data_IF_080142787759
#
_entry.id   IF_080142787759
#
_cell.length_a   1.000
_cell.length_b   1.000
_cell.length_c   1.000
_cell.angle_alpha   90.00
_cell.angle_beta   90.00
_cell.angle_gamma   90.00
#
_symmetry.space_group_name_H-M   'P 1'
#
loop_
_entity.id
_entity.type
_entity.pdbx_description
1 polymer ?
#
# COMPACT_ATOMS: atom_id res chain seq x y z
N UNK A 1 27.55 -0.10 -59.50
CA UNK A 1 27.84 0.41 -57.79
C UNK A 1 26.36 0.88 -57.23
N UNK A 2 26.12 0.08 -56.60
CA UNK A 2 25.97 0.05 -55.46
C UNK A 2 26.28 1.36 -54.65
N UNK A 3 25.07 1.85 -53.88
CA UNK A 3 25.24 2.08 -52.33
C UNK A 3 23.83 1.71 -51.69
N UNK A 4 23.52 0.90 -50.84
CA UNK A 4 22.63 0.86 -50.46
C UNK A 4 23.14 1.24 -49.10
N UNK A 5 22.93 2.37 -48.39
CA UNK A 5 22.98 2.68 -46.76
C UNK A 5 21.45 3.02 -45.77
N UNK A 6 21.32 1.82 -45.25
CA UNK A 6 20.14 1.57 -44.67
C UNK A 6 20.37 2.09 -43.49
N UNK A 7 20.31 3.50 -42.82
CA UNK A 7 20.85 3.92 -41.57
C UNK A 7 19.79 2.91 -40.77
N UNK A 8 20.34 1.49 -39.77
CA UNK A 8 20.13 1.19 -38.67
C UNK A 8 20.00 1.65 -37.50
N UNK A 9 19.47 2.77 -36.94
CA UNK A 9 19.36 3.55 -36.12
C UNK A 9 19.15 2.52 -34.69
N UNK A 10 20.23 1.95 -33.77
CA UNK A 10 19.90 1.10 -33.24
C UNK A 10 18.23 1.84 -31.84
N UNK A 11 17.15 1.59 -32.19
CA UNK A 11 16.56 1.43 -31.17
C UNK A 11 16.30 0.94 -30.14
N UNK A 12 17.68 0.37 -29.88
CA UNK A 12 18.42 -0.42 -28.01
C UNK A 12 18.35 1.32 -27.01
N UNK A 13 18.11 2.23 -27.61
CA UNK A 13 18.18 3.28 -26.73
C UNK A 13 17.67 4.03 -26.28
N UNK A 14 16.09 3.77 -26.45
CA UNK A 14 14.96 4.20 -25.38
C UNK A 14 14.01 2.88 -24.74
N UNK A 15 14.95 2.39 -24.30
CA UNK A 15 14.80 1.12 -22.84
C UNK A 15 15.50 1.84 -21.91
N UNK A 16 16.20 2.85 -21.76
CA UNK A 16 16.52 3.28 -20.63
C UNK A 16 16.35 4.18 -19.98
N UNK A 17 14.73 4.69 -20.42
CA UNK A 17 13.92 5.46 -19.32
C UNK A 17 13.33 5.30 -18.70
N UNK A 18 13.31 4.08 -18.30
CA UNK A 18 12.97 3.15 -16.66
C UNK A 18 13.76 2.00 -16.69
N UNK A 19 14.64 2.15 -16.11
CA UNK A 19 15.96 0.40 -15.74
C UNK A 19 15.21 0.22 -15.41
N UNK A 20 15.18 -1.31 -15.25
CA UNK A 20 14.50 -2.26 -14.05
C UNK A 20 14.97 -2.07 -12.99
N UNK A 21 13.55 -2.77 -11.81
CA UNK A 21 13.73 -1.89 -10.36
C UNK A 21 15.00 -2.84 -10.02
N UNK A 22 15.55 -1.93 -8.76
CA UNK A 22 16.67 -2.33 -8.37
C UNK A 22 16.32 -3.38 -6.76
N UNK A 23 17.01 -4.58 -6.91
CA UNK A 23 16.32 -5.20 -5.41
C UNK A 23 16.77 -4.55 -4.32
N UNK A 24 16.44 -3.21 -4.27
CA UNK A 24 16.24 -2.63 -2.93
C UNK A 24 14.71 -2.21 -3.13
N UNK A 25 14.27 -1.42 -4.57
CA UNK A 25 12.62 -0.97 -4.77
C UNK A 25 11.95 -1.84 -4.40
N UNK A 26 12.56 -3.07 -5.25
CA UNK A 26 11.57 -4.62 -5.11
C UNK A 26 11.32 -4.95 -4.04
N UNK A 27 11.64 -4.82 -2.78
CA UNK A 27 11.42 -4.86 -1.02
C UNK A 27 10.74 -3.77 -0.66
N UNK A 28 11.60 -2.73 -0.92
CA UNK A 28 10.32 -1.37 -0.60
C UNK A 28 8.89 -1.98 -0.87
N UNK A 29 8.15 -2.44 -2.60
CA UNK A 29 6.92 -2.62 -2.16
C UNK A 29 6.67 -3.62 -1.74
N UNK A 30 7.49 -4.64 -1.68
CA UNK A 30 6.95 -5.93 -0.71
C UNK A 30 6.69 -5.52 0.90
N UNK A 31 7.42 -4.20 1.36
CA UNK A 31 7.30 -3.74 2.21
C UNK A 31 5.58 -2.98 2.21
N UNK A 32 5.22 -2.04 1.45
CA UNK A 32 4.28 -1.21 1.14
C UNK A 32 3.10 -2.36 1.43
N UNK A 33 3.14 -3.83 0.27
CA UNK A 33 2.24 -4.38 0.50
C UNK A 33 1.84 -5.13 1.44
N UNK A 34 2.62 -5.28 2.13
CA UNK A 34 2.40 -5.58 3.99
C UNK A 34 1.92 -4.60 4.58
N UNK A 35 1.90 -3.48 4.79
CA UNK A 35 1.44 -2.51 5.40
C UNK A 35 0.04 -2.67 5.17
N UNK A 36 -0.22 -2.84 3.79
CA UNK A 36 -1.73 -2.40 3.26
C UNK A 36 -2.16 -3.75 3.95
N UNK A 37 -2.10 -4.77 3.93
CA UNK A 37 -2.31 -6.04 4.17
C UNK A 37 -2.74 -5.66 6.09
N UNK A 38 -2.17 -5.18 6.14
CA UNK A 38 -1.89 -4.80 7.51
C UNK A 38 -3.47 -3.86 8.20
N UNK A 39 -2.92 -2.50 7.54
CA UNK A 39 -4.23 -1.73 7.60
C UNK A 39 -5.60 -2.46 7.09
N UNK A 40 -5.94 -3.31 5.93
CA UNK A 40 -6.81 -4.26 5.44
C UNK A 40 -7.55 -4.78 6.64
N UNK A 41 -6.90 -5.35 7.52
CA UNK A 41 -6.80 -6.26 8.54
C UNK A 41 -7.24 -5.29 10.21
N UNK A 42 -6.78 -4.12 9.76
CA UNK A 42 -7.64 -3.04 10.63
C UNK A 42 -8.73 -2.84 10.51
N UNK A 43 -9.25 -2.26 9.71
CA UNK A 43 -10.27 -1.74 9.20
C UNK A 43 -11.38 -2.75 8.89
N UNK A 44 -11.41 -4.15 8.21
CA UNK A 44 -12.42 -5.21 8.44
C UNK A 44 -12.88 -4.92 9.88
N UNK A 45 -11.93 -4.94 10.82
CA UNK A 45 -12.53 -5.47 12.14
C UNK A 45 -12.80 -3.86 12.90
N UNK A 46 -12.46 -2.94 12.31
CA UNK A 46 -13.51 -1.63 13.10
C UNK A 46 -14.60 -1.67 12.03
N UNK A 47 -14.63 -1.82 10.96
CA UNK A 47 -15.91 -1.95 10.59
C UNK A 47 -16.93 -3.04 10.53
N UNK A 48 -16.39 -4.38 11.60
CA UNK A 48 -17.33 -5.35 11.89
C UNK A 48 -17.84 -4.76 13.79
N UNK A 49 -17.09 -3.89 13.99
CA UNK A 49 -17.34 -3.49 15.63
C UNK A 49 -18.62 -2.20 14.95
N UNK A 50 -18.23 -1.55 13.73
CA UNK A 50 -19.25 -0.31 13.31
C UNK A 50 -20.51 -0.78 13.05
N UNK A 51 -20.74 -1.67 12.08
CA UNK A 51 -21.78 -2.72 12.03
C UNK A 51 -22.17 -3.63 13.27
N UNK A 52 -21.79 -3.81 14.16
CA UNK A 52 -22.10 -3.79 15.30
C UNK A 52 -22.89 -2.76 16.44
N UNK A 53 -21.94 -1.44 16.26
CA UNK A 53 -22.60 -0.39 17.44
C UNK A 53 -24.19 -0.05 16.19
N UNK A 54 -24.30 0.04 15.51
CA UNK A 54 -25.68 0.11 14.49
C UNK A 54 -26.54 -0.35 14.66
N UNK A 55 -26.07 -1.59 15.10
CA UNK A 55 -27.16 -2.44 16.03
C UNK A 55 -27.32 -2.15 17.08
N UNK A 56 -27.10 -1.51 18.09
CA UNK A 56 -26.86 -1.97 19.29
C UNK A 56 -28.35 -1.22 20.07
N UNK A 57 -28.49 -1.50 21.10
CA UNK A 57 -29.94 -1.26 21.58
C UNK A 57 -29.88 -0.08 22.52
N UNK A 58 -28.59 0.58 22.88
CA UNK A 58 -28.69 2.14 23.46
C UNK A 58 -27.49 2.69 23.02
N UNK A 59 -27.29 3.87 23.11
CA UNK A 59 -26.35 5.18 22.42
C UNK A 59 -25.09 4.95 23.32
N UNK A 60 -24.88 4.40 25.11
CA UNK A 60 -24.10 4.16 25.58
C UNK A 60 -23.02 2.80 24.91
N UNK A 61 -23.76 1.91 24.03
CA UNK A 61 -23.09 0.91 23.75
C UNK A 61 -22.45 0.94 22.11
N UNK A 62 -23.54 1.46 21.59
CA UNK A 62 -22.88 2.53 20.21
C UNK A 62 -21.81 3.01 20.55
N UNK A 63 -21.86 4.02 21.23
CA UNK A 63 -20.72 4.81 21.82
C UNK A 63 -19.23 4.22 22.02
N UNK A 64 -19.20 3.14 22.98
CA UNK A 64 -18.61 2.24 23.41
C UNK A 64 -17.92 0.81 22.12
N UNK A 65 -18.46 0.82 21.08
CA UNK A 65 -18.49 -0.23 19.96
C UNK A 65 -17.75 1.05 18.93
N UNK A 66 -17.88 2.22 18.70
CA UNK A 66 -17.50 3.15 18.08
C UNK A 66 -16.26 3.09 18.43
N UNK A 67 -15.79 3.48 19.60
CA UNK A 67 -14.75 4.10 20.41
C UNK A 67 -13.91 2.85 20.31
N UNK A 68 -14.10 2.09 20.38
CA UNK A 68 -13.57 0.18 20.32
C UNK A 68 -13.00 0.28 19.13
N UNK A 69 -14.31 0.49 17.62
CA UNK A 69 -13.58 0.74 16.08
C UNK A 69 -12.60 1.41 15.81
N UNK A 70 -12.49 2.65 16.50
CA UNK A 70 -11.49 3.33 16.02
C UNK A 70 -10.22 3.07 16.45
N UNK A 71 -9.78 2.90 17.66
CA UNK A 71 -9.18 1.94 18.22
C UNK A 71 -8.42 0.84 17.43
N UNK A 72 -9.26 0.08 16.78
CA UNK A 72 -8.35 -0.72 15.95
C UNK A 72 -8.17 -0.31 14.64
N UNK A 73 -8.88 0.75 14.13
CA UNK A 73 -8.85 1.39 12.83
C UNK A 73 -7.08 1.96 13.22
N UNK A 74 -6.71 2.92 14.24
CA UNK A 74 -5.50 3.74 14.33
C UNK A 74 -4.74 2.75 14.92
N UNK A 75 -4.87 1.27 15.53
CA UNK A 75 -3.59 0.77 15.35
C UNK A 75 -3.36 0.20 13.69
N UNK A 76 -4.12 -0.44 13.55
CA UNK A 76 -3.83 -1.05 11.79
C UNK A 76 -2.81 0.23 10.73
N UNK A 77 -3.78 1.24 11.12
CA UNK A 77 -2.99 2.81 10.14
C UNK A 77 -1.44 2.48 11.06
N UNK A 78 -1.41 3.26 12.26
CA UNK A 78 0.18 3.03 13.02
C UNK A 78 0.86 1.84 12.76
N UNK A 79 0.53 0.70 12.76
CA UNK A 79 1.37 -0.23 12.40
C UNK A 79 1.65 -0.10 10.44
N UNK A 80 0.70 -0.25 10.13
CA UNK A 80 1.04 0.46 8.21
C UNK A 80 1.77 1.10 7.97
N UNK A 81 2.03 2.63 8.41
CA UNK A 81 2.78 3.54 8.65
C UNK A 81 4.13 3.21 9.31
N UNK A 82 4.35 2.49 9.87
CA UNK A 82 5.80 2.28 10.48
C UNK A 82 6.38 1.55 9.66
N UNK A 83 5.65 0.64 8.44
CA UNK A 83 5.90 -0.29 7.61
C UNK A 83 6.40 0.44 6.17
N UNK A 84 5.73 1.15 6.04
CA UNK A 84 5.53 2.44 4.60
C UNK A 84 6.36 3.73 5.15
N UNK A 85 6.96 4.07 6.57
CA UNK A 85 7.79 5.00 6.59
C UNK A 85 9.25 4.28 6.36
N UNK A 86 9.32 2.76 6.45
CA UNK A 86 10.41 1.87 6.31
C UNK A 86 10.87 1.66 4.38
N UNK A 87 9.22 1.43 3.90
CA UNK A 87 9.70 1.21 2.30
C UNK A 87 9.96 2.22 2.00
N UNK A 88 9.65 3.81 2.12
CA UNK A 88 9.47 5.12 1.51
C UNK A 88 11.36 5.21 1.55
N UNK A 89 12.20 5.03 2.41
CA UNK A 89 13.35 4.80 2.74
C UNK A 89 14.12 3.66 1.21
N UNK A 90 13.48 3.44 0.56
CA UNK A 90 14.07 2.29 -0.31
C UNK A 90 13.28 2.67 -1.67
N UNK A 91 12.53 3.86 -2.02
CA UNK A 91 12.35 4.46 -2.86
C UNK A 91 13.27 5.50 -3.83
#
# INVERSE_FOLDING_TARGET
>A
MKFTAMISLPALALLAACGPDSAVEERGDALEEQADAIEDVGNERAEALEEAADEAATDAREDALNAQAEQVDDIGDDAADAINERADEME
#
